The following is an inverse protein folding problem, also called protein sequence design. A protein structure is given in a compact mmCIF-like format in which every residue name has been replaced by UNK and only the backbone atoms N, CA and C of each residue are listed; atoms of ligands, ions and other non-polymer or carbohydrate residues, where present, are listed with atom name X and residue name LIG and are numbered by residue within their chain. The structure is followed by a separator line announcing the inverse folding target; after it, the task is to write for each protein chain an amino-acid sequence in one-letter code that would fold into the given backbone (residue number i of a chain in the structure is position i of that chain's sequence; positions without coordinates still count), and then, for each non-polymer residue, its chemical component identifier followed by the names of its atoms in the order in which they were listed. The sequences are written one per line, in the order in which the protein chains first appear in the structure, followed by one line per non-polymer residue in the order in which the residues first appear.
data_IF_303480153306
#
_entry.id   IF_303480153306
#
_cell.length_a   1.000
_cell.length_b   1.000
_cell.length_c   1.000
_cell.angle_alpha   90.00
_cell.angle_beta   90.00
_cell.angle_gamma   90.00
#
_symmetry.space_group_name_H-M   'P 1'
#
loop_
_entity.id
_entity.type
_entity.pdbx_description
1 polymer ?
#
# COMPACT_ATOMS: atom_id res chain seq x y z
N UNK A 1 7.79 -1.10 -11.61
CA UNK A 1 6.30 -1.15 -10.98
C UNK A 1 5.45 -2.62 -10.81
N UNK A 2 5.54 -3.30 -11.75
CA UNK A 2 4.58 -4.48 -12.08
C UNK A 2 5.36 -5.43 -10.88
N UNK A 3 7.02 -5.22 -10.89
CA UNK A 3 7.76 -6.11 -9.76
C UNK A 3 7.45 -5.93 -8.49
N UNK A 4 7.20 -4.86 -8.13
CA UNK A 4 7.34 -4.33 -6.98
C UNK A 4 5.90 -5.43 -6.43
N UNK A 5 4.46 -4.96 -7.29
CA UNK A 5 2.98 -5.49 -7.24
C UNK A 5 2.87 -7.00 -7.10
N UNK A 6 4.13 -7.24 -7.89
CA UNK A 6 4.02 -9.42 -7.59
C UNK A 6 4.93 -9.39 -6.57
N UNK A 7 5.92 -8.86 -6.30
CA UNK A 7 6.49 -9.50 -5.01
C UNK A 7 5.68 -9.06 -3.59
N UNK A 8 5.06 -7.95 -3.76
CA UNK A 8 4.27 -8.01 -2.68
C UNK A 8 2.87 -8.93 -2.38
N UNK A 9 2.07 -9.32 -3.68
CA UNK A 9 1.41 -10.04 -4.00
C UNK A 9 1.58 -11.33 -3.25
N UNK A 10 3.15 -11.90 -3.35
CA UNK A 10 3.82 -13.07 -3.28
C UNK A 10 3.85 -13.16 -1.86
N UNK A 11 3.69 -12.03 -1.07
CA UNK A 11 4.20 -11.94 0.35
C UNK A 11 3.54 -12.06 1.30
N UNK A 12 2.00 -11.62 0.80
CA UNK A 12 0.18 -11.40 1.48
C UNK A 12 0.19 -10.26 1.86
N UNK A 13 -0.10 -10.57 3.27
CA UNK A 13 -0.25 -9.49 4.21
C UNK A 13 1.16 -8.79 4.47
N UNK A 14 1.53 -7.44 4.59
CA UNK A 14 2.59 -6.28 4.74
C UNK A 14 2.38 -5.34 5.39
N UNK A 15 3.13 -4.88 6.03
CA UNK A 15 3.24 -3.96 7.30
C UNK A 15 3.47 -2.28 6.62
N UNK A 16 2.36 -1.37 6.81
CA UNK A 16 2.61 0.09 6.35
C UNK A 16 2.83 0.63 7.87
N UNK A 17 3.98 1.69 7.53
CA UNK A 17 3.90 2.67 8.92
C UNK A 17 4.20 4.30 8.11
N UNK A 18 2.94 4.62 8.68
CA UNK A 18 3.02 6.03 8.71
C UNK A 18 3.38 6.70 10.13
N UNK A 19 3.28 8.53 9.82
CA UNK A 19 3.44 9.25 10.76
C UNK A 19 2.60 9.61 11.24
N UNK A 20 2.66 9.86 12.99
CA UNK A 20 1.47 10.97 13.67
C UNK A 20 2.43 11.72 14.22
N UNK A 21 2.14 12.76 14.13
CA UNK A 21 3.10 13.89 14.67
C UNK A 21 4.21 13.66 14.69
N UNK A 22 5.40 12.89 15.79
CA UNK A 22 6.62 12.75 15.92
C UNK A 22 6.81 11.50 16.38
N UNK A 23 5.06 10.37 16.15
CA UNK A 23 5.32 8.79 16.41
C UNK A 23 5.25 8.30 15.08
N UNK A 24 5.88 7.11 15.20
CA UNK A 24 5.69 6.48 13.82
C UNK A 24 4.70 5.28 14.64
N UNK A 25 4.03 4.92 13.63
CA UNK A 25 2.56 4.01 13.44
C UNK A 25 2.92 2.96 12.26
N UNK A 26 2.77 1.66 12.97
CA UNK A 26 2.62 0.91 12.10
C UNK A 26 1.55 -0.47 12.30
N UNK A 27 0.79 -0.91 10.89
CA UNK A 27 -0.07 -2.22 11.08
C UNK A 27 -0.64 -2.98 9.39
N UNK A 28 -0.53 -3.99 9.97
CA UNK A 28 -0.91 -5.28 8.71
C UNK A 28 -1.92 -4.42 7.64
N UNK A 29 -1.31 -4.30 6.17
CA UNK A 29 -2.21 -4.05 5.03
C UNK A 29 -2.03 -5.34 4.40
N UNK A 30 -3.01 -5.70 3.39
CA UNK A 30 -3.35 -6.55 2.42
C UNK A 30 -3.05 -6.65 1.09
N UNK A 31 -4.12 -4.92 0.94
CA UNK A 31 -4.56 -4.90 -0.37
C UNK A 31 -3.45 -4.16 -0.89
N UNK A 32 -3.04 -4.62 -2.54
CA UNK A 32 -2.04 -3.84 -3.52
C UNK A 32 -2.39 -4.34 -4.88
N UNK A 33 -2.58 -3.33 -5.57
CA UNK A 33 -2.84 -3.52 -7.22
C UNK A 33 -2.70 -1.96 -7.65
N UNK A 34 -2.67 -2.65 -9.25
CA UNK A 34 -1.64 -1.63 -10.39
C UNK A 34 -3.37 -1.10 -10.70
N UNK A 35 -3.47 0.29 -11.05
CA UNK A 35 -4.36 0.34 -11.63
C UNK A 35 -4.12 2.23 -12.25
N UNK A 36 -4.26 2.26 -13.77
CA UNK A 36 -4.18 3.27 -14.50
C UNK A 36 -2.50 4.05 -14.38
N UNK A 37 -1.80 2.77 -14.26
CA UNK A 37 -0.54 3.33 -14.17
C UNK A 37 0.27 3.73 -12.97
N UNK A 38 -0.55 3.38 -11.91
CA UNK A 38 -0.39 4.03 -10.38
C UNK A 38 -0.26 2.69 -9.59
N UNK A 39 0.36 2.32 -8.47
CA UNK A 39 0.48 1.75 -7.41
C UNK A 39 -0.85 2.02 -6.19
N UNK A 40 -1.45 0.87 -6.34
CA UNK A 40 -2.98 1.73 -5.04
C UNK A 40 -3.02 0.69 -4.10
N UNK A 41 -3.20 1.05 -2.54
CA UNK A 41 -3.71 0.14 -1.76
C UNK A 41 -5.00 0.80 -1.27
N UNK A 42 -5.99 0.16 -0.17
CA UNK A 42 -7.09 0.62 0.11
C UNK A 42 -7.14 0.39 1.71
N UNK A 43 -7.85 1.34 2.05
CA UNK A 43 -8.48 1.18 3.83
C UNK A 43 -10.18 2.19 3.78
N UNK A 44 -10.35 2.14 5.04
CA UNK A 44 -11.27 2.96 5.36
C UNK A 44 -11.28 4.05 6.08
N UNK A 45 -12.52 5.77 5.40
CA UNK A 45 -11.87 7.15 5.65
C UNK A 45 -11.93 6.77 7.33
N UNK A 46 -12.60 5.80 8.14
CA UNK A 46 -12.75 6.42 9.10
C UNK A 46 -12.06 5.77 10.41
N UNK A 47 -10.58 5.07 9.72
CA UNK A 47 -9.29 4.30 10.36
C UNK A 47 -8.39 5.55 10.71
N UNK A 48 -7.64 5.17 12.07
CA UNK A 48 -6.65 6.22 11.92
C UNK A 48 -5.28 6.36 10.95
N UNK A 49 -5.21 5.07 10.83
CA UNK A 49 -4.23 5.54 9.43
C UNK A 49 -5.06 6.53 8.44
N UNK A 50 -5.95 6.42 7.90
CA UNK A 50 -6.35 7.33 7.04
C UNK A 50 -5.90 8.77 7.38
N UNK A 51 -6.67 8.80 8.66
CA UNK A 51 -6.39 10.36 9.13
C UNK A 51 -4.67 10.67 9.38
N UNK A 52 -4.10 9.93 9.41
CA UNK A 52 -2.69 10.03 9.65
C UNK A 52 -1.85 10.25 8.05
N UNK A 53 -2.44 9.82 7.18
CA UNK A 53 -1.99 10.02 5.88
C UNK A 53 -2.32 11.37 5.49
N UNK A 54 -3.61 11.45 5.88
CA UNK A 54 -3.96 13.23 5.38
C UNK A 54 -3.25 13.95 5.80
N UNK A 55 -2.81 13.62 6.96
CA UNK A 55 -1.99 15.15 8.10
C UNK A 55 -0.85 14.60 7.31
N UNK A 56 -0.01 13.74 7.04
CA UNK A 56 1.30 13.46 6.35
C UNK A 56 1.11 12.26 5.75
N UNK A 57 1.31 12.51 4.19
CA UNK A 57 0.89 11.07 3.36
C UNK A 57 2.73 10.53 3.48
N UNK A 58 3.73 10.91 4.09
CA UNK A 58 5.16 10.02 3.77
C UNK A 58 4.71 8.60 4.49
N UNK A 59 4.95 7.60 3.88
CA UNK A 59 4.61 6.13 4.60
C UNK A 59 6.28 5.81 4.09
N UNK A 60 5.76 4.10 4.68
CA UNK A 60 6.46 3.19 3.82
C UNK A 60 6.16 1.95 4.32
N UNK A 61 6.39 0.62 3.95
CA UNK A 61 5.45 -0.43 3.77
C UNK A 61 7.08 -1.38 3.81
N UNK A 62 6.88 -2.47 4.62
CA UNK A 62 7.91 -3.37 4.39
C UNK A 62 6.81 -4.53 4.21
N UNK A 63 7.48 -5.26 3.42
CA UNK A 63 6.40 -6.94 2.71
C UNK A 63 8.11 -8.13 2.95
N UNK A 64 8.10 -8.82 3.31
CA UNK A 64 8.73 -10.30 3.57
C UNK A 64 8.16 -11.15 2.99
N UNK A 65 9.04 -12.44 2.08
CA UNK A 65 8.56 -13.03 1.57
C UNK A 65 8.33 -14.47 2.56
N UNK A 66 7.80 -15.22 2.27
CA UNK A 66 7.40 -16.62 2.83
C UNK A 66 8.81 -17.20 3.30
N UNK A 67 9.50 -17.23 2.71
CA UNK A 67 10.53 -18.39 3.03
C UNK A 67 11.02 -17.35 4.31
N UNK A 68 11.27 -15.90 4.04
CA UNK A 68 12.06 -14.91 5.09
C UNK A 68 12.94 -14.65 4.80
N UNK A 69 13.62 -14.90 3.81
CA UNK A 69 15.12 -14.41 3.62
C UNK A 69 15.20 -13.39 2.34
N UNK A 70 14.12 -12.55 1.94
CA UNK A 70 13.88 -11.43 1.19
C UNK A 70 12.94 -10.50 1.30
N UNK A 71 12.91 -9.43 1.61
CA UNK A 71 12.11 -8.47 1.87
C UNK A 71 12.07 -7.47 1.15
N UNK A 72 11.12 -6.51 1.02
CA UNK A 72 10.47 -5.28 0.04
C UNK A 72 10.55 -3.74 0.88
N UNK A 73 11.13 -2.88 0.86
CA UNK A 73 10.30 -1.72 1.94
C UNK A 73 10.39 -0.45 0.11
N UNK A 74 9.14 -0.14 0.61
CA UNK A 74 8.26 0.93 -0.25
C UNK A 74 8.11 2.24 0.29
N UNK A 75 9.09 2.97 -0.06
CA UNK A 75 9.05 4.80 0.59
C UNK A 75 8.31 5.11 -0.23
N UNK A 76 6.99 6.09 0.29
CA UNK A 76 6.67 7.20 -0.93
C UNK A 76 5.67 8.29 -0.05
N UNK A 77 5.01 8.67 -0.83
CA UNK A 77 3.83 10.01 -0.26
C UNK A 77 3.11 9.06 -0.88
N UNK A 78 1.56 9.10 0.18
CA UNK A 78 0.45 8.19 -0.70
C UNK A 78 -0.65 9.18 -0.62
N UNK A 79 -1.49 9.51 -1.61
CA UNK A 79 -2.51 10.09 -2.14
C UNK A 79 -3.82 10.03 -2.41
N UNK A 80 -4.83 10.33 -1.46
CA UNK A 80 -5.88 9.82 -2.01
C UNK A 80 -6.29 10.18 -3.85
N UNK A 81 -7.40 9.18 -3.78
CA UNK A 81 -8.05 9.16 -4.90
C UNK A 81 -9.23 9.19 -4.87
N UNK A 82 -10.31 10.14 -5.14
CA UNK A 82 -11.68 10.13 -4.48
C UNK A 82 -12.62 9.23 -5.69
N UNK A 83 -12.24 9.25 -7.02
CA UNK A 83 -12.55 8.61 -8.06
C UNK A 83 -13.84 7.85 -7.54
N UNK A 84 -14.32 7.24 -8.75
CA UNK A 84 -14.88 5.92 -8.46
C UNK A 84 -14.26 4.43 -8.85
N UNK A 85 -13.82 4.69 -10.21
CA UNK A 85 -12.82 3.60 -10.85
C UNK A 85 -12.04 3.44 -10.30
N UNK A 86 -11.25 3.92 -9.26
CA UNK A 86 -10.43 3.00 -8.76
C UNK A 86 -10.14 1.91 -7.94
N UNK A 87 -11.31 2.61 -6.80
CA UNK A 87 -12.43 1.79 -5.58
C UNK A 87 -13.22 0.85 -6.29
N UNK A 88 -13.80 0.65 -7.47
CA UNK A 88 -14.41 -0.63 -8.15
C UNK A 88 -13.22 -1.77 -8.96
N UNK A 89 -12.04 -0.94 -9.11
CA UNK A 89 -11.01 -1.85 -9.59
C UNK A 89 -10.66 -2.81 -8.78
N UNK A 90 -10.29 -1.88 -6.97
CA UNK A 90 -9.43 -2.69 -6.15
C UNK A 90 -10.53 -3.49 -5.65
N UNK A 91 -11.70 -3.23 -5.70
CA UNK A 91 -12.57 -4.25 -4.78
C UNK A 91 -13.38 -5.24 -5.79
N UNK A 92 -13.18 -5.14 -7.23
CA UNK A 92 -13.00 -6.35 -8.17
C UNK A 92 -11.76 -7.25 -7.65
N UNK A 93 -10.71 -6.89 -7.63
CA UNK A 93 -9.14 -7.51 -7.22
C UNK A 93 -9.40 -8.21 -6.31
N UNK A 94 -9.84 -7.41 -4.61
CA UNK A 94 -10.30 -8.40 -3.70
C UNK A 94 -12.03 -8.19 -3.85
N UNK A 95 -12.60 -8.96 -3.73
CA UNK A 95 -14.04 -9.77 -3.83
C UNK A 95 -14.38 -9.59 -2.50
N UNK A 96 -13.62 -10.42 -1.31
CA UNK A 96 -13.86 -10.25 -0.08
C UNK A 96 -13.88 -9.16 0.65
N UNK A 97 -13.57 -8.02 0.43
CA UNK A 97 -14.01 -6.74 0.69
C UNK A 97 -15.20 -5.81 0.81
N UNK A 98 -16.02 -6.38 -0.66
CA UNK A 98 -17.58 -6.07 -0.63
C UNK A 98 -18.13 -6.26 0.69
N UNK A 99 -17.87 -7.40 1.63
CA UNK A 99 -18.55 -7.28 2.83
C UNK A 99 -18.80 -6.20 4.13
N UNK A 100 -17.57 -5.40 3.43
CA UNK A 100 -17.52 -4.73 4.63
C UNK A 100 -17.27 -2.99 3.78
N UNK A 101 -17.28 -2.97 2.33
CA UNK A 101 -16.62 -2.35 1.38
C UNK A 101 -17.93 -1.65 0.13
N UNK A 102 -18.01 -0.83 -0.34
CA UNK A 102 -18.95 -0.04 -1.18
C UNK A 102 -17.77 0.68 -1.95
N UNK A 103 -17.88 0.87 -3.53
CA UNK A 103 -17.95 2.22 -4.04
C UNK A 103 -18.42 3.21 -3.27
N UNK A 104 -19.16 3.27 -3.30
CA UNK A 104 -20.72 4.28 -3.04
C UNK A 104 -20.78 4.73 -1.50
N UNK A 105 -20.25 3.66 -0.68
CA UNK A 105 -20.00 3.77 1.12
C UNK A 105 -19.73 5.07 1.48
N UNK A 106 -18.91 6.47 0.52
CA UNK A 106 -18.69 7.08 1.54
C UNK A 106 -17.25 7.10 2.13
N UNK A 107 -17.18 5.61 2.74
CA UNK A 107 -16.36 5.14 3.70
C UNK A 107 -14.65 4.70 2.89
N UNK A 108 -14.82 3.69 1.49
CA UNK A 108 -14.18 2.81 1.25
C UNK A 108 -13.18 4.26 0.45
N UNK A 109 -11.45 4.11 1.11
CA UNK A 109 -10.63 4.70 0.41
C UNK A 109 -9.74 4.13 -0.47
N UNK A 110 -8.92 4.59 -1.67
CA UNK A 110 -8.12 3.90 -2.11
C UNK A 110 -7.14 4.92 -2.37
N UNK A 111 -5.68 4.95 -2.66
CA UNK A 111 -4.53 5.27 -2.54
C UNK A 111 -3.31 5.21 -2.98
N UNK A 112 -2.87 6.21 -3.66
CA UNK A 112 -1.85 5.82 -4.59
C UNK A 112 -0.36 6.04 -3.95
N UNK A 113 0.86 5.67 -4.55
CA UNK A 113 2.29 5.94 -4.13
C UNK A 113 2.15 7.20 -5.12
N UNK A 114 2.99 8.19 -4.92
CA UNK A 114 3.83 9.01 -5.23
C UNK A 114 5.50 9.29 -5.13
N UNK A 115 6.27 9.61 -5.98
CA UNK A 115 7.43 9.60 -5.67
C UNK A 115 8.13 8.20 -4.89
N UNK A 116 7.60 7.35 -5.38
CA UNK A 116 8.31 5.99 -4.33
C UNK A 116 9.52 5.60 -4.94
N UNK A 117 10.22 4.94 -3.80
CA UNK A 117 11.50 4.12 -4.10
C UNK A 117 11.03 2.74 -3.77
N UNK A 118 11.16 1.70 -4.33
CA UNK A 118 11.31 0.29 -3.67
C UNK A 118 12.85 -0.20 -3.65
N UNK A 119 13.17 -0.59 -2.67
CA UNK A 119 14.31 -1.62 -2.29
C UNK A 119 14.29 -2.81 -2.29
N UNK A 120 14.60 -3.80 -2.88
CA UNK A 120 14.52 -5.48 -2.97
C UNK A 120 15.50 -5.43 -1.88
N UNK A 121 15.75 -6.24 -0.71
CA UNK A 121 17.01 -6.68 0.07
C UNK A 121 16.76 -8.05 0.42
N UNK A 122 18.00 -8.47 0.64
CA UNK A 122 17.94 -10.08 1.04
C UNK A 122 19.50 -10.08 2.04
N UNK A 123 19.36 -11.08 2.70
CA UNK A 123 20.88 -11.22 3.34
C UNK A 123 22.15 -11.97 2.75
N UNK A 124 21.82 -11.99 1.27
CA UNK A 124 22.91 -12.29 0.86
C UNK A 124 23.36 -11.36 -0.43
N UNK A 125 22.47 -10.68 -0.84
CA UNK A 125 23.20 -9.57 -2.15
C UNK A 125 22.67 -8.33 -1.42
N UNK A 126 23.65 -7.52 -2.50
CA UNK A 126 23.20 -5.64 -2.40
C UNK A 126 21.70 -5.42 -2.33
N UNK A 127 21.58 -4.51 -1.78
CA UNK A 127 19.86 -3.89 -1.89
C UNK A 127 20.03 -3.06 -3.46
N UNK A 128 18.75 -3.39 -4.23
CA UNK A 128 18.59 -2.95 -5.56
C UNK A 128 17.05 -2.17 -5.42
N UNK A 129 17.25 -0.88 -5.72
CA UNK A 129 16.33 0.05 -5.66
C UNK A 129 16.05 0.02 -7.07
N UNK A 130 14.41 0.39 -7.21
CA UNK A 130 13.75 1.20 -8.09
C UNK A 130 12.84 2.35 -7.92
N UNK A 131 12.61 3.43 -9.07
CA UNK A 131 11.58 4.30 -8.02
C UNK A 131 10.87 4.13 -9.36
N UNK A 132 9.25 4.96 -8.79
CA UNK A 132 7.90 5.54 -10.04
C UNK A 132 7.59 6.23 -9.33
#
# INVERSE_FOLDING_TARGET
MEEVEKFIKECGAYFLATVDGDEPKVRPFGTIEIFEGKLYIQTGKTKNVSKQIQKNGKVQLCAMNKAGNKWLRLSGTLVRDDRREPKVHMLEAYPELKRMYSPDDENTEVLYFKDATATFCSFTEPPRSVTF
#
